data_IF_439845512258
#
_entry.id   IF_439845512258
#
_cell.length_a   1.000
_cell.length_b   1.000
_cell.length_c   1.000
_cell.angle_alpha   90.00
_cell.angle_beta   90.00
_cell.angle_gamma   90.00
#
_symmetry.space_group_name_H-M   'P 1'
#
loop_
_entity.id
_entity.type
_entity.pdbx_description
1 polymer ?
#
# COMPACT_ATOMS: atom_id res chain seq x y z
N UNK A 1 -9.18 16.04 -5.62
CA UNK A 1 -8.16 14.92 -4.30
C UNK A 1 -7.06 15.11 -4.68
N UNK A 2 -6.30 15.38 -3.32
CA UNK A 2 -5.04 15.21 -3.35
C UNK A 2 -4.28 13.66 -2.96
N UNK A 3 -4.73 13.09 -3.67
CA UNK A 3 -4.20 11.47 -2.89
C UNK A 3 -3.15 11.29 -3.71
N UNK A 4 -2.47 12.08 -4.03
CA UNK A 4 -1.20 11.40 -4.89
C UNK A 4 -0.88 10.84 -6.00
N UNK A 5 -0.27 9.92 -6.07
CA UNK A 5 -0.27 9.01 -8.04
C UNK A 5 -0.59 7.74 -7.20
N UNK A 6 -1.54 7.16 -8.35
CA UNK A 6 -1.65 5.14 -8.16
C UNK A 6 -3.35 5.63 -6.88
N UNK A 7 -3.91 5.94 -6.54
CA UNK A 7 -5.47 6.32 -6.21
C UNK A 7 -6.28 6.01 -6.88
N UNK A 8 -6.78 4.76 -7.12
CA UNK A 8 -8.09 4.00 -7.25
C UNK A 8 -9.55 5.12 -6.96
N UNK A 9 -9.37 5.64 -6.04
CA UNK A 9 -10.63 6.65 -5.81
C UNK A 9 -10.89 7.65 -4.35
N UNK A 10 -11.14 8.71 -5.03
CA UNK A 10 -11.52 9.49 -3.84
C UNK A 10 -12.38 10.13 -3.26
N UNK A 11 -13.19 9.91 -1.97
CA UNK A 11 -14.42 11.00 -1.52
C UNK A 11 -14.15 11.47 -0.29
N UNK A 12 -14.85 12.49 0.01
CA UNK A 12 -14.90 13.47 1.16
C UNK A 12 -15.69 12.99 2.48
N UNK A 13 -15.10 12.97 3.40
CA UNK A 13 -16.50 12.91 4.54
C UNK A 13 -16.45 13.93 5.40
N UNK A 14 -17.30 14.66 5.41
CA UNK A 14 -17.13 16.38 5.94
C UNK A 14 -15.81 17.06 5.00
N UNK A 15 -15.05 17.32 5.56
CA UNK A 15 -14.11 18.21 5.32
C UNK A 15 -12.56 17.06 5.03
N UNK A 16 -12.66 16.08 5.65
CA UNK A 16 -11.77 14.93 5.38
C UNK A 16 -11.27 14.25 4.32
N UNK A 17 -10.65 14.40 3.17
CA UNK A 17 -10.43 13.74 2.30
C UNK A 17 -10.11 11.78 2.49
N UNK A 18 -10.58 11.14 1.86
CA UNK A 18 -10.40 9.69 1.88
C UNK A 18 -10.01 9.43 0.72
N UNK A 19 -8.81 8.65 0.89
CA UNK A 19 -8.22 8.38 -0.53
C UNK A 19 -8.35 6.60 -0.17
N UNK A 20 -8.45 5.92 -1.45
CA UNK A 20 -8.26 4.75 -1.68
C UNK A 20 -7.54 4.43 -2.70
N UNK A 21 -6.59 3.62 -2.57
CA UNK A 21 -5.22 3.88 -3.04
C UNK A 21 -5.57 2.03 -4.13
N UNK A 22 -4.72 2.50 -5.16
CA UNK A 22 -4.70 1.05 -6.25
C UNK A 22 -3.46 -0.29 -5.31
N UNK A 23 -3.79 -1.57 -5.09
CA UNK A 23 -3.18 -2.41 -4.78
C UNK A 23 -1.80 -2.21 -4.63
N UNK A 24 -1.02 -1.79 -5.56
CA UNK A 24 -0.06 -1.56 -5.46
C UNK A 24 0.82 -0.11 -4.96
N UNK A 25 -0.18 0.25 -4.14
CA UNK A 25 0.18 1.56 -3.58
C UNK A 25 -0.70 1.04 -1.81
N UNK A 26 0.21 2.21 -1.11
CA UNK A 26 -0.14 2.49 0.31
C UNK A 26 -0.66 3.72 0.50
N UNK A 27 -1.90 4.16 1.68
CA UNK A 27 -2.01 4.95 2.17
C UNK A 27 -0.77 5.37 2.96
N UNK A 28 0.10 6.66 2.66
CA UNK A 28 0.93 7.23 3.84
C UNK A 28 0.63 8.70 3.89
N UNK A 29 0.64 9.33 5.16
CA UNK A 29 0.29 11.17 5.43
C UNK A 29 -0.91 11.54 4.11
N UNK A 30 -1.81 10.36 4.50
CA UNK A 30 -3.29 10.89 3.41
C UNK A 30 -2.52 10.89 2.23
N UNK A 31 -2.00 10.37 1.85
CA UNK A 31 -1.47 10.26 -0.68
C UNK A 31 -1.34 8.39 0.03
N UNK A 32 -1.46 8.20 -1.63
CA UNK A 32 -1.02 6.73 -2.13
C UNK A 32 0.20 7.06 -2.19
N UNK A 33 0.98 6.39 -2.14
CA UNK A 33 2.59 6.03 -2.44
C UNK A 33 2.67 4.57 -2.20
N UNK A 34 3.80 4.28 -4.12
CA UNK A 34 4.04 3.63 -4.17
C UNK A 34 4.74 2.01 -3.38
N UNK A 35 4.15 0.88 -2.92
CA UNK A 35 4.36 0.14 -2.52
C UNK A 35 5.72 -0.53 -2.69
N UNK A 36 7.01 -0.85 -1.87
CA UNK A 36 8.09 -1.88 -2.07
C UNK A 36 8.11 -3.07 -1.46
N UNK A 37 6.79 -4.12 -1.91
CA UNK A 37 6.85 -5.46 -1.23
C UNK A 37 7.37 -6.55 -1.77
N UNK A 38 7.70 -6.09 -2.89
CA UNK A 38 8.39 -7.59 -3.62
C UNK A 38 7.32 -7.88 -4.78
N UNK A 39 7.41 -9.30 -5.31
CA UNK A 39 6.78 -10.17 -6.04
C UNK A 39 5.61 -10.73 -5.05
N UNK A 40 4.55 -10.72 -5.74
CA UNK A 40 3.65 -11.49 -4.81
C UNK A 40 3.07 -11.04 -3.48
N UNK A 41 2.89 -9.38 -3.39
CA UNK A 41 2.62 -9.04 -2.16
C UNK A 41 0.85 -8.69 -2.73
N UNK A 42 0.11 -8.96 -1.57
CA UNK A 42 -1.37 -8.95 -1.83
C UNK A 42 -2.09 -7.35 -1.43
N UNK A 43 -1.01 -7.35 -0.49
CA UNK A 43 -1.33 -5.40 -0.43
C UNK A 43 -0.39 -5.21 0.71
N UNK A 44 -0.17 -3.35 0.86
CA UNK A 44 0.75 -3.24 1.55
C UNK A 44 0.15 -1.56 2.74
N UNK A 45 0.35 -1.34 3.78
CA UNK A 45 0.23 -0.23 4.57
C UNK A 45 1.65 0.92 4.75
N UNK A 46 1.08 1.62 5.24
CA UNK A 46 2.36 2.87 6.24
C UNK A 46 1.86 3.06 7.57
N UNK A 47 2.62 2.37 8.19
CA UNK A 47 2.59 2.61 9.89
C UNK A 47 3.64 3.85 10.32
N UNK A 48 3.23 5.20 9.98
CA UNK A 48 4.20 5.86 9.86
C UNK A 48 5.18 6.09 8.71
N UNK A 49 6.46 5.86 9.17
CA UNK A 49 7.33 5.85 7.56
C UNK A 49 8.05 4.03 7.61
N UNK A 50 7.49 3.15 8.30
CA UNK A 50 7.45 1.74 8.15
C UNK A 50 6.31 1.52 7.24
N UNK A 51 6.65 0.71 6.14
CA UNK A 51 5.80 0.02 5.08
C UNK A 51 5.57 -1.15 5.92
N UNK A 52 4.42 -1.73 5.75
CA UNK A 52 3.74 -2.80 6.13
C UNK A 52 3.50 -3.58 4.61
N UNK A 53 3.71 -4.85 4.39
CA UNK A 53 3.67 -5.82 3.29
C UNK A 53 2.87 -7.20 3.57
N UNK A 54 2.00 -7.38 2.80
CA UNK A 54 0.79 -8.57 3.33
C UNK A 54 1.21 -9.38 1.93
N UNK A 55 2.50 -10.52 2.32
CA UNK A 55 1.93 -11.21 0.97
C UNK A 55 0.93 -12.43 0.92
N UNK A 56 1.23 -12.87 -0.32
CA UNK A 56 0.26 -14.38 -0.87
C UNK A 56 0.90 -15.16 -0.17
N UNK A 57 -0.08 -16.59 -0.12
CA UNK A 57 0.03 -17.29 0.55
C UNK A 57 1.34 -18.23 0.63
N UNK A 58 1.56 -18.34 -0.84
CA UNK A 58 2.86 -18.64 -1.42
C UNK A 58 4.01 -18.16 -1.74
N UNK A 59 4.28 -16.80 -1.06
CA UNK A 59 5.26 -16.04 -0.63
C UNK A 59 5.84 -15.91 0.59
N UNK A 60 6.83 -15.50 1.40
CA UNK A 60 7.57 -15.45 2.53
C UNK A 60 7.77 -13.79 2.60
N UNK A 61 7.50 -13.15 3.91
CA UNK A 61 8.06 -11.79 3.84
C UNK A 61 9.41 -11.92 4.66
N UNK A 62 10.37 -11.58 3.50
CA UNK A 62 12.10 -11.37 4.04
C UNK A 62 12.15 -9.97 3.74
N UNK A 63 13.33 -9.66 4.91
CA UNK A 63 13.58 -7.96 4.83
C UNK A 63 13.11 -7.25 4.61
N UNK A 64 11.33 -7.46 4.63
CA UNK A 64 9.79 -6.72 4.74
C UNK A 64 9.50 -6.61 2.94
N UNK A 65 9.96 -7.57 2.15
CA UNK A 65 9.49 -7.82 1.00
C UNK A 65 8.83 -9.23 0.94
N UNK A 66 8.30 -9.20 -0.26
CA UNK A 66 7.68 -10.69 -0.65
C UNK A 66 8.35 -11.52 -1.43
N UNK A 67 8.98 -12.35 -1.11
CA UNK A 67 9.76 -13.41 -2.26
C UNK A 67 9.22 -14.76 -2.20
N UNK A 68 9.33 -15.07 -3.60
CA UNK A 68 8.38 -16.51 -3.63
C UNK A 68 9.47 -17.60 -2.61
N UNK A 69 9.28 -18.59 -2.10
CA UNK A 69 9.67 -19.92 -1.23
C UNK A 69 10.24 -20.74 -2.17
N UNK A 70 10.38 -20.65 -3.39
CA UNK A 70 10.72 -21.45 -4.47
C UNK A 70 12.22 -21.79 -4.82
#
# INVERSE_FOLDING_TARGET
CNCGDGFKSCSFEGQKQLCECEPEYGLKEGKCEKCNCGDGFKSCSFEGQKQLCECEPEYGLKEGKCESNI
#
